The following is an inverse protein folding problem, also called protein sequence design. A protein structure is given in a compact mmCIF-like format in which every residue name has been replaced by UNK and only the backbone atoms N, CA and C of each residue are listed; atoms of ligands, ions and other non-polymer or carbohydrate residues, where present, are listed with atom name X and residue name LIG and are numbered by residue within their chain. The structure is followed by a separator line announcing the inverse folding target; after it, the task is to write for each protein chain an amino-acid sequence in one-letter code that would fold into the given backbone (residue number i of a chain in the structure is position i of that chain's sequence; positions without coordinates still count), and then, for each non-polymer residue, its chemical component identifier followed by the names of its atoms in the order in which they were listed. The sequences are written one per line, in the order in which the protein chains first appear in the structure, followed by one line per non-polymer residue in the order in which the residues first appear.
data_IF_875348385097
#
_entry.id   IF_875348385097
#
_cell.length_a   1.000
_cell.length_b   1.000
_cell.length_c   1.000
_cell.angle_alpha   90.00
_cell.angle_beta   90.00
_cell.angle_gamma   90.00
#
_symmetry.space_group_name_H-M   'P 1'
#
loop_
_entity.id
_entity.type
_entity.pdbx_description
1 polymer ?
#
# COMPACT_ATOMS: atom_id res chain seq x y z
N UNK A 1 -1.23 -10.74 -24.35
CA UNK A 1 -0.02 -10.96 -23.58
C UNK A 1 -0.38 -11.64 -21.88
N UNK A 2 0.38 -12.52 -21.94
CA UNK A 2 0.71 -13.24 -20.50
C UNK A 2 1.07 -12.12 -19.81
N UNK A 3 -0.10 -11.60 -18.65
CA UNK A 3 0.63 -11.11 -17.40
C UNK A 3 1.17 -12.49 -16.25
N UNK A 4 2.61 -12.28 -16.53
CA UNK A 4 3.49 -12.71 -15.77
C UNK A 4 2.98 -12.80 -14.41
N UNK A 5 3.29 -13.29 -12.99
CA UNK A 5 3.15 -12.82 -11.61
C UNK A 5 4.37 -12.60 -11.88
N UNK A 6 4.21 -11.50 -10.76
CA UNK A 6 5.40 -10.56 -10.14
C UNK A 6 6.38 -11.82 -9.37
N UNK A 7 7.53 -12.15 -10.00
CA UNK A 7 8.35 -13.25 -9.22
C UNK A 7 9.41 -12.19 -8.79
N UNK A 8 9.27 -12.39 -7.64
CA UNK A 8 10.28 -11.84 -6.52
C UNK A 8 11.87 -12.33 -6.85
N UNK A 9 12.93 -11.92 -7.19
CA UNK A 9 13.93 -12.88 -7.99
C UNK A 9 14.34 -13.07 -6.90
N UNK A 10 14.44 -14.62 -6.73
CA UNK A 10 15.53 -15.41 -6.00
C UNK A 10 16.70 -16.05 -6.29
N UNK A 11 17.48 -14.55 -5.14
CA UNK A 11 19.21 -15.42 -6.02
C UNK A 11 19.53 -16.51 -5.29
N UNK A 12 20.35 -17.41 -5.78
CA UNK A 12 20.92 -19.00 -5.61
C UNK A 12 21.48 -19.04 -4.01
N UNK A 13 20.30 -19.93 -3.30
CA UNK A 13 21.02 -20.01 -1.86
C UNK A 13 20.51 -18.76 -0.57
N UNK A 14 19.45 -17.74 -1.18
CA UNK A 14 19.06 -17.26 -0.16
C UNK A 14 17.66 -17.33 0.13
N UNK A 15 17.21 -17.37 1.36
CA UNK A 15 16.27 -18.01 1.76
C UNK A 15 15.38 -16.32 2.59
N UNK A 16 16.13 -15.53 2.74
CA UNK A 16 15.35 -13.81 2.98
C UNK A 16 15.54 -13.32 1.80
N UNK A 17 15.35 -12.74 1.08
CA UNK A 17 15.25 -11.95 -0.48
C UNK A 17 15.46 -10.36 0.34
N UNK A 18 16.23 -9.47 0.35
CA UNK A 18 16.51 -8.02 -0.03
C UNK A 18 16.65 -7.49 -1.03
N UNK A 19 15.28 -6.90 -1.43
CA UNK A 19 15.71 -5.59 -2.57
C UNK A 19 15.71 -4.14 -1.96
N UNK A 20 16.96 -3.46 -2.46
CA UNK A 20 17.17 -1.93 -2.52
C UNK A 20 16.71 -1.61 -3.70
N UNK A 21 15.68 -0.76 -3.99
CA UNK A 21 15.13 -0.16 -5.11
C UNK A 21 15.27 1.43 -4.81
N UNK A 22 16.26 2.02 -5.87
CA UNK A 22 16.86 3.58 -6.34
C UNK A 22 16.55 3.72 -7.74
N UNK A 23 15.03 4.27 -8.00
CA UNK A 23 14.56 4.52 -8.99
C UNK A 23 13.56 5.85 -8.99
N UNK A 24 13.56 5.93 -10.11
CA UNK A 24 12.38 7.70 -10.25
C UNK A 24 11.06 7.53 -10.39
N UNK A 25 10.94 5.63 -10.66
CA UNK A 25 9.63 5.11 -10.50
C UNK A 25 9.50 3.82 -10.34
N UNK A 26 9.22 3.59 -8.62
CA UNK A 26 9.02 2.48 -7.97
C UNK A 26 8.12 1.51 -9.55
N UNK A 27 7.70 -0.10 -9.06
CA UNK A 27 6.87 -0.76 -9.77
C UNK A 27 6.09 -1.01 -9.79
N UNK A 28 5.10 -0.37 -10.51
CA UNK A 28 3.80 0.72 -10.13
C UNK A 28 2.93 0.22 -11.28
N UNK A 29 2.82 -1.38 -11.14
CA UNK A 29 2.02 -2.09 -11.74
C UNK A 29 1.34 -2.92 -10.19
N UNK A 30 -0.05 -3.66 -10.12
CA UNK A 30 -0.82 -4.05 -9.24
C UNK A 30 -0.06 -5.67 -9.38
N UNK A 31 0.23 -5.96 -9.00
CA UNK A 31 0.89 -7.41 -8.67
C UNK A 31 1.04 -8.00 -7.20
N UNK A 32 0.92 -9.32 -7.10
CA UNK A 32 0.87 -10.36 -5.82
C UNK A 32 2.06 -11.17 -5.45
N UNK A 33 2.24 -11.64 -4.76
CA UNK A 33 3.06 -12.69 -4.35
C UNK A 33 3.44 -13.44 -3.48
N UNK A 34 3.79 -14.65 -3.01
CA UNK A 34 3.64 -15.95 -2.25
C UNK A 34 4.40 -15.23 -0.96
N UNK A 35 4.59 -14.16 -1.09
CA UNK A 35 6.13 -13.71 0.18
C UNK A 35 5.11 -12.49 0.89
N UNK A 36 5.60 -12.75 2.15
CA UNK A 36 5.25 -11.53 3.13
C UNK A 36 6.68 -10.04 2.82
N UNK A 37 5.88 -9.16 3.02
CA UNK A 37 7.13 -8.23 2.24
C UNK A 37 6.94 -7.04 3.73
N UNK A 38 8.21 -6.99 3.90
CA UNK A 38 8.12 -5.52 4.95
C UNK A 38 9.28 -4.93 3.76
N UNK A 39 8.51 -3.42 3.74
CA UNK A 39 8.99 -2.49 3.09
C UNK A 39 9.40 -1.49 3.74
N UNK A 40 10.27 -0.54 4.28
CA UNK A 40 10.44 1.16 4.34
C UNK A 40 10.91 1.70 3.18
N UNK A 41 9.98 3.03 2.92
CA UNK A 41 10.18 3.67 2.62
C UNK A 41 11.31 4.32 2.88
N UNK A 42 12.48 5.02 2.23
CA UNK A 42 13.45 5.66 2.52
C UNK A 42 13.67 7.15 2.52
N UNK A 43 13.29 6.96 0.62
CA UNK A 43 12.75 8.61 0.07
C UNK A 43 12.32 8.32 -0.76
N UNK A 44 11.14 8.60 -0.50
CA UNK A 44 9.62 8.92 -1.29
C UNK A 44 8.29 9.48 -1.04
N UNK A 45 7.74 9.74 -1.94
CA UNK A 45 5.90 10.00 -1.39
C UNK A 45 5.68 9.69 -2.61
N UNK A 46 3.89 9.39 -1.77
CA UNK A 46 3.35 8.44 -3.07
C UNK A 46 1.76 7.46 -1.99
N UNK A 47 1.65 6.93 -2.83
CA UNK A 47 0.15 5.91 -2.33
C UNK A 47 0.72 4.28 -2.79
N UNK A 48 -0.01 3.82 -1.55
CA UNK A 48 0.29 2.24 -1.64
C UNK A 48 -0.96 1.64 -1.84
N UNK A 49 -1.55 1.20 -2.99
CA UNK A 49 -2.95 0.74 -3.10
C UNK A 49 -2.69 -0.55 -2.41
N UNK A 50 -3.75 -1.32 -2.12
CA UNK A 50 -3.52 -2.40 -1.22
C UNK A 50 -4.72 -3.41 -1.19
N UNK A 51 -5.43 -4.59 -1.52
CA UNK A 51 -6.57 -4.70 -1.83
C UNK A 51 -7.38 -4.13 -2.09
N UNK A 52 -8.04 -3.84 -0.92
CA UNK A 52 -9.57 -2.38 -1.07
C UNK A 52 -9.02 -1.50 -0.71
N UNK A 53 -7.73 -0.82 -0.19
CA UNK A 53 -7.92 0.16 0.41
C UNK A 53 -6.23 1.50 0.07
N UNK A 54 -6.63 2.44 0.05
CA UNK A 54 -5.10 3.55 -0.14
C UNK A 54 -4.65 4.17 0.79
N UNK A 55 -3.66 4.10 0.90
CA UNK A 55 -2.82 4.70 2.10
C UNK A 55 -1.49 5.47 1.38
N UNK A 56 -1.34 6.52 1.50
CA UNK A 56 -0.69 7.30 1.19
C UNK A 56 1.08 7.05 2.27
N UNK A 57 2.26 7.51 1.49
CA UNK A 57 3.53 7.65 2.54
C UNK A 57 4.45 8.33 1.99
N UNK A 58 5.09 8.25 2.97
CA UNK A 58 6.26 9.25 2.50
C UNK A 58 7.48 8.43 3.47
N UNK A 59 8.50 9.45 3.31
CA UNK A 59 9.73 9.15 4.18
C UNK A 59 9.86 8.57 5.56
N UNK A 60 10.43 7.60 6.00
CA UNK A 60 10.36 6.98 6.95
C UNK A 60 9.39 5.99 7.28
N UNK A 61 8.18 5.94 6.35
CA UNK A 61 7.38 4.55 6.83
C UNK A 61 7.42 3.62 5.84
N UNK A 62 6.97 2.59 7.22
CA UNK A 62 6.97 1.16 6.63
C UNK A 62 5.67 -0.01 6.98
N UNK A 63 5.95 -0.57 6.10
CA UNK A 63 5.15 -1.28 5.96
C UNK A 63 4.97 -2.52 5.81
N UNK A 64 3.88 -3.70 6.23
CA UNK A 64 3.51 -4.99 6.25
C UNK A 64 2.91 -5.13 4.88
N UNK A 65 3.27 -5.82 3.96
CA UNK A 65 1.99 -6.63 3.18
C UNK A 65 2.07 -7.99 3.35
N UNK A 66 0.62 -8.40 3.24
CA UNK A 66 0.67 -9.85 3.60
C UNK A 66 0.81 -11.19 2.44
N UNK A 67 1.26 -12.07 2.41
CA UNK A 67 1.38 -13.15 1.38
C UNK A 67 -0.04 -13.05 0.41
N UNK A 68 -0.05 -13.17 -0.67
CA UNK A 68 -1.15 -13.22 -2.00
C UNK A 68 -1.66 -11.52 -2.05
N UNK A 69 -1.67 -10.93 -0.92
CA UNK A 69 -2.07 -9.68 -1.39
C UNK A 69 -1.75 -8.62 -2.25
N UNK A 70 -2.92 -8.72 -2.92
CA UNK A 70 -2.60 -7.78 -4.47
C UNK A 70 -2.28 -6.18 -4.37
N UNK A 71 -0.98 -5.71 -4.74
CA UNK A 71 -0.59 -4.50 -4.19
C UNK A 71 -0.14 -3.52 -5.05
N UNK A 72 0.12 -2.12 -4.83
CA UNK A 72 1.37 -1.45 -5.69
C UNK A 72 1.90 -0.47 -5.00
N UNK A 73 2.87 0.29 -5.32
CA UNK A 73 3.43 1.33 -4.89
C UNK A 73 3.83 2.64 -6.14
N UNK A 74 2.93 3.84 -6.15
CA UNK A 74 2.94 4.50 -6.96
C UNK A 74 3.97 6.09 -5.87
N UNK A 75 4.71 6.07 -6.71
CA UNK A 75 5.53 7.38 -6.27
C UNK A 75 4.86 8.61 -6.47
N UNK A 76 4.98 9.97 -6.14
CA UNK A 76 4.52 11.00 -6.46
C UNK A 76 5.49 11.77 -7.77
N UNK A 77 6.54 11.78 -7.51
CA UNK A 77 7.31 12.58 -7.96
C UNK A 77 8.20 11.75 -8.69
N UNK A 78 8.54 12.07 -9.84
CA UNK A 78 8.90 11.44 -10.98
C UNK A 78 10.56 12.17 -11.10
N UNK A 79 10.67 13.56 -11.07
CA UNK A 79 12.20 14.15 -10.89
C UNK A 79 12.98 13.89 -9.70
N UNK A 80 12.40 13.11 -8.32
CA UNK A 80 13.22 12.77 -7.83
C UNK A 80 13.69 11.30 -7.94
N UNK A 81 15.08 10.95 -6.92
CA UNK A 81 15.21 9.50 -7.22
C UNK A 81 14.46 9.04 -5.90
N UNK A 82 13.70 7.63 -6.02
CA UNK A 82 12.80 7.24 -4.68
C UNK A 82 13.69 6.12 -4.25
N UNK A 83 13.91 5.59 -3.32
CA UNK A 83 14.24 5.26 -2.57
C UNK A 83 13.25 4.34 -1.81
N UNK A 84 13.32 3.04 -1.91
CA UNK A 84 12.84 1.51 -0.06
C UNK A 84 13.38 0.89 -0.51
N UNK A 85 13.40 0.12 0.98
CA UNK A 85 14.72 -1.17 0.80
C UNK A 85 12.87 -2.21 1.05
N UNK A 86 12.65 -3.44 0.40
CA UNK A 86 12.06 -4.52 0.71
C UNK A 86 13.08 -5.50 1.05
N UNK A 87 12.04 -6.25 2.17
CA UNK A 87 12.42 -7.77 2.67
C UNK A 87 11.30 -8.55 1.97
N UNK A 88 11.56 -10.03 1.55
CA UNK A 88 10.55 -11.19 1.24
C UNK A 88 10.76 -12.56 1.69
N UNK A 89 9.89 -13.35 2.48
CA UNK A 89 10.13 -14.08 2.79
C UNK A 89 8.44 -14.88 3.14
N UNK A 90 8.54 -16.48 3.30
CA UNK A 90 7.21 -16.96 3.17
C UNK A 90 7.49 -17.31 4.48
N UNK A 91 6.63 -17.84 5.20
CA UNK A 91 6.17 -18.89 5.89
C UNK A 91 7.61 -20.24 6.34
N UNK A 92 7.49 -20.55 5.30
CA UNK A 92 8.26 -21.84 5.25
C UNK A 92 9.73 -21.30 4.13
N UNK A 93 10.08 -19.84 4.81
CA UNK A 93 11.18 -19.60 4.58
C UNK A 93 12.70 -20.33 5.33
N UNK A 94 12.83 -20.60 6.35
CA UNK A 94 13.46 -20.98 7.28
C UNK A 94 13.02 -22.81 7.14
N UNK A 95 12.49 -23.60 6.97
CA UNK A 95 11.82 -25.17 6.82
C UNK A 95 10.15 -24.87 7.73
N UNK A 96 9.26 -25.50 7.70
CA UNK A 96 8.23 -25.64 7.15
C UNK A 96 7.74 -25.81 9.03
N UNK A 97 8.51 -26.16 9.85
CA UNK A 97 8.03 -25.78 11.12
C UNK A 97 8.61 -24.87 11.57
N UNK A 98 9.21 -24.01 11.28
CA UNK A 98 10.32 -22.97 12.04
C UNK A 98 9.44 -21.94 12.71
N UNK A 99 8.53 -21.26 12.18
CA UNK A 99 7.56 -20.79 12.99
C UNK A 99 6.87 -21.40 13.82
N UNK A 100 6.60 -22.32 13.60
CA UNK A 100 5.59 -23.18 14.68
C UNK A 100 6.25 -23.58 15.76
N UNK A 101 7.75 -23.06 16.18
CA UNK A 101 8.43 -24.11 17.17
C UNK A 101 7.61 -23.27 18.37
N UNK A 102 7.33 -23.52 19.67
CA UNK A 102 7.11 -23.33 21.22
C UNK A 102 7.78 -21.68 21.47
N UNK A 103 9.02 -21.60 20.95
CA UNK A 103 10.01 -20.70 21.57
C UNK A 103 9.87 -19.09 20.86
N UNK A 104 8.78 -19.44 19.68
CA UNK A 104 8.46 -18.26 18.35
C UNK A 104 7.28 -18.41 18.52
N UNK A 105 6.06 -18.66 19.36
CA UNK A 105 4.58 -18.36 19.67
C UNK A 105 4.24 -16.91 19.24
N UNK A 106 5.40 -16.15 19.58
CA UNK A 106 5.05 -14.28 19.50
C UNK A 106 5.06 -14.21 17.68
N UNK A 107 6.10 -14.64 17.25
CA UNK A 107 6.00 -15.02 15.85
C UNK A 107 4.78 -15.19 15.06
N UNK A 108 4.17 -16.09 15.27
CA UNK A 108 2.67 -16.28 14.78
C UNK A 108 1.83 -15.31 14.79
N UNK A 109 1.88 -14.78 16.08
CA UNK A 109 1.12 -14.00 16.48
C UNK A 109 1.22 -12.91 15.08
N UNK A 110 2.46 -12.35 14.44
CA UNK A 110 3.06 -11.11 13.48
C UNK A 110 2.63 -12.19 12.30
N UNK A 111 2.83 -13.17 12.06
CA UNK A 111 2.51 -13.94 10.45
C UNK A 111 0.71 -13.94 10.36
N UNK A 112 0.28 -13.79 11.56
CA UNK A 112 -1.57 -13.63 11.26
C UNK A 112 -1.67 -11.91 11.38
N UNK A 113 -1.05 -11.50 11.90
CA UNK A 113 -1.66 -9.57 11.50
C UNK A 113 -1.15 -9.29 10.70
N UNK A 114 0.04 -10.06 9.51
CA UNK A 114 0.23 -9.66 8.42
C UNK A 114 -0.51 -10.03 7.35
N UNK A 115 -1.33 -10.70 7.46
CA UNK A 115 -2.27 -11.52 6.56
C UNK A 115 -3.50 -10.10 6.05
N UNK A 116 -4.00 -9.39 6.87
CA UNK A 116 -4.16 -7.89 6.56
C UNK A 116 -3.38 -6.72 6.33
N UNK A 117 -2.00 -7.03 6.37
CA UNK A 117 -1.04 -5.71 6.27
C UNK A 117 -1.10 -5.09 7.45
N UNK A 118 0.10 -4.70 7.81
CA UNK A 118 -0.10 -3.21 8.62
C UNK A 118 0.93 -1.49 8.43
N UNK A 119 0.52 -0.94 8.72
CA UNK A 119 1.46 0.29 8.42
C UNK A 119 2.41 0.20 10.07
N UNK A 120 3.44 0.79 10.12
CA UNK A 120 3.90 1.11 11.78
C UNK A 120 3.94 2.23 11.81
N UNK A 121 3.43 2.32 12.96
CA UNK A 121 3.12 4.03 13.95
C UNK A 121 4.15 4.51 14.78
N UNK A 122 4.04 5.35 15.56
CA UNK A 122 5.35 6.01 16.61
C UNK A 122 7.08 5.43 16.40
N UNK A 123 7.37 5.01 17.51
CA UNK A 123 8.30 5.51 17.49
C UNK A 123 9.39 3.91 16.68
N UNK A 124 10.05 4.34 15.06
CA UNK A 124 10.54 3.52 14.23
C UNK A 124 12.03 3.18 14.47
N UNK A 125 12.90 3.57 15.12
CA UNK A 125 14.38 3.84 14.51
C UNK A 125 15.32 2.23 15.26
N UNK A 126 15.10 1.50 15.52
CA UNK A 126 14.65 0.43 15.94
C UNK A 126 14.98 -0.69 14.63
N UNK A 127 13.79 -0.19 14.16
CA UNK A 127 12.92 -0.99 12.53
C UNK A 127 13.60 -0.61 11.85
N UNK A 128 13.95 0.89 11.86
CA UNK A 128 14.56 1.40 10.66
C UNK A 128 16.13 1.04 10.79
N UNK A 129 16.84 1.30 11.57
CA UNK A 129 18.39 0.83 11.81
C UNK A 129 18.14 -0.86 11.26
N UNK A 130 17.81 -1.77 11.75
CA UNK A 130 17.79 -2.39 10.93
C UNK A 130 17.46 -2.85 9.91
N UNK A 131 16.70 -2.12 9.15
CA UNK A 131 16.17 -2.44 8.00
C UNK A 131 17.18 -1.48 6.69
N UNK A 132 17.56 -0.73 7.02
CA UNK A 132 19.12 -0.19 6.28
C UNK A 132 20.45 -0.56 6.57
N UNK A 133 20.42 -1.53 7.84
CA UNK A 133 21.65 -2.31 8.03
C UNK A 133 21.42 -3.93 7.25
N UNK A 134 20.34 -4.05 7.46
CA UNK A 134 20.14 -5.90 6.70
C UNK A 134 20.46 -6.04 5.64
N UNK A 135 20.69 -4.96 4.38
CA UNK A 135 21.11 -5.27 2.83
C UNK A 135 22.75 -5.23 2.87
N UNK A 136 23.58 -5.25 3.76
CA UNK A 136 24.87 -5.03 3.85
C UNK A 136 25.26 -6.60 4.83
N UNK A 137 24.70 -7.02 5.13
CA UNK A 137 25.03 -8.12 6.04
C UNK A 137 24.57 -9.40 5.69
N UNK A 138 25.45 -10.79 5.91
CA UNK A 138 25.35 -11.96 5.29
C UNK A 138 25.00 -13.17 6.09
N UNK A 139 24.46 -13.76 5.88
CA UNK A 139 24.04 -15.44 6.63
C UNK A 139 23.60 -14.77 7.85
N UNK A 140 24.25 -15.52 8.89
CA UNK A 140 23.90 -15.45 10.39
C UNK A 140 23.61 -14.37 10.70
N UNK A 141 24.29 -13.27 10.58
CA UNK A 141 24.19 -12.31 10.74
C UNK A 141 22.89 -11.38 10.10
N UNK A 142 22.94 -11.45 9.10
CA UNK A 142 21.48 -11.51 8.68
C UNK A 142 20.33 -12.12 8.62
N UNK A 143 20.42 -13.23 9.36
CA UNK A 143 19.15 -13.72 9.69
C UNK A 143 19.02 -13.35 11.59
N UNK A 144 19.92 -12.83 12.34
CA UNK A 144 19.60 -12.49 13.68
C UNK A 144 19.59 -11.29 13.55
N UNK A 145 19.58 -10.29 12.28
CA UNK A 145 18.86 -8.76 12.39
C UNK A 145 18.19 -9.34 12.24
N UNK A 146 17.45 -9.87 11.31
CA UNK A 146 15.99 -10.09 10.28
C UNK A 146 14.98 -10.77 11.97
N UNK A 147 15.26 -11.71 12.72
CA UNK A 147 15.00 -12.12 13.47
C UNK A 147 14.78 -10.59 14.72
N UNK A 148 15.50 -9.96 15.17
CA UNK A 148 15.32 -9.21 16.03
C UNK A 148 14.64 -7.94 15.41
N UNK A 149 14.67 -7.57 14.15
CA UNK A 149 13.74 -6.71 13.33
C UNK A 149 11.65 -7.12 13.24
N UNK A 150 11.60 -8.41 13.31
CA UNK A 150 10.53 -9.35 13.61
C UNK A 150 10.12 -8.74 15.01
N UNK A 151 11.16 -9.72 16.37
CA UNK A 151 10.23 -9.09 17.40
C UNK A 151 10.59 -7.43 17.82
N UNK A 152 10.74 -6.57 16.78
CA UNK A 152 10.39 -5.02 16.98
C UNK A 152 8.96 -4.80 16.49
N UNK A 153 8.93 -5.46 15.00
CA UNK A 153 7.64 -5.41 14.67
C UNK A 153 6.11 -5.77 15.59
N UNK A 154 6.81 -6.81 16.32
CA UNK A 154 5.53 -7.47 17.11
C UNK A 154 5.14 -6.30 18.18
N UNK A 155 6.09 -5.94 18.64
CA UNK A 155 5.80 -4.96 19.94
C UNK A 155 5.57 -3.25 19.28
N UNK A 156 5.75 -3.11 18.04
CA UNK A 156 4.85 -1.72 17.59
C UNK A 156 3.53 -1.63 16.87
N UNK A 157 3.15 -0.40 17.40
CA UNK A 157 2.24 -0.02 17.07
C UNK A 157 1.78 0.07 15.92
N UNK A 158 0.56 -0.30 15.40
CA UNK A 158 0.02 -0.56 14.08
C UNK A 158 -0.81 -0.36 13.64
N UNK A 159 -1.12 -0.02 12.53
CA UNK A 159 -2.46 0.44 11.81
C UNK A 159 -2.79 -0.71 10.64
N UNK A 160 -4.18 -1.35 10.93
CA UNK A 160 -4.20 -2.24 9.98
C UNK A 160 -4.41 -1.91 8.09
N UNK A 161 -4.08 -2.06 7.21
CA UNK A 161 -4.00 -2.22 5.58
C UNK A 161 -5.40 -2.28 4.99
N UNK A 162 -5.76 -3.65 5.53
CA UNK A 162 -6.85 -3.63 4.69
C UNK A 162 -7.73 -4.59 5.44
N UNK A 163 -9.28 -4.49 5.43
CA UNK A 163 -9.31 -5.68 6.05
C UNK A 163 -10.21 -6.83 5.26
N UNK A 164 -9.71 -6.84 4.13
CA UNK A 164 -9.89 -8.24 2.91
C UNK A 164 -8.76 -8.91 2.70
N UNK A 165 -8.79 -10.00 3.18
CA UNK A 165 -7.60 -10.85 3.54
C UNK A 165 -7.74 -11.86 2.05
N UNK A 166 -7.22 -12.33 1.22
CA UNK A 166 -6.79 -12.46 0.18
C UNK A 166 -6.77 -14.10 0.14
N UNK A 167 -7.43 -15.33 0.56
CA UNK A 167 -7.03 -16.64 0.47
C UNK A 167 -5.88 -17.45 -0.70
N UNK A 168 -6.19 -16.63 -1.64
CA UNK A 168 -5.84 -18.01 -2.76
C UNK A 168 -4.98 -16.73 -3.80
N UNK A 169 -3.98 -16.97 -4.21
CA UNK A 169 -3.85 -16.42 -5.80
C UNK A 169 -4.85 -15.98 -6.67
N UNK A 170 -4.92 -14.85 -6.84
CA UNK A 170 -6.12 -14.22 -7.89
C UNK A 170 -5.61 -15.01 -8.99
N UNK A 171 -6.56 -16.18 -9.93
CA UNK A 171 -6.38 -16.34 -11.26
C UNK A 171 -5.77 -15.31 -12.33
N UNK A 172 -4.83 -15.76 -13.17
CA UNK A 172 -4.11 -15.06 -13.90
C UNK A 172 -5.06 -13.88 -15.03
N UNK A 173 -5.86 -15.03 -15.47
CA UNK A 173 -6.95 -13.75 -16.45
C UNK A 173 -7.98 -12.74 -15.18
N UNK A 174 -8.45 -13.13 -14.05
CA UNK A 174 -8.82 -12.19 -12.79
C UNK A 174 -7.71 -11.15 -12.57
N UNK A 175 -6.57 -11.30 -12.25
CA UNK A 175 -5.82 -10.19 -12.17
C UNK A 175 -5.27 -9.43 -12.53
N UNK A 176 -4.94 -9.77 -14.39
CA UNK A 176 -5.27 -8.96 -15.50
C UNK A 176 -5.87 -8.21 -15.38
N UNK A 177 -7.04 -8.45 -15.42
CA UNK A 177 -8.49 -7.73 -15.39
C UNK A 177 -8.46 -6.84 -14.11
N UNK A 178 -8.67 -7.06 -13.13
CA UNK A 178 -7.90 -6.12 -11.48
C UNK A 178 -6.98 -5.22 -11.90
N UNK A 179 -6.03 -5.24 -12.57
CA UNK A 179 -4.52 -5.06 -12.97
C UNK A 179 -4.97 -3.92 -13.83
N UNK A 180 -5.67 -4.17 -15.02
CA UNK A 180 -6.14 -3.07 -15.98
C UNK A 180 -6.99 -2.06 -15.55
N UNK A 181 -8.06 -2.61 -14.49
CA UNK A 181 -8.68 -1.63 -13.99
C UNK A 181 -8.01 -0.51 -12.92
N UNK A 182 -7.21 -1.03 -12.31
CA UNK A 182 -6.74 -0.16 -11.05
C UNK A 182 -5.13 0.93 -11.77
N UNK A 183 -4.82 0.16 -12.69
CA UNK A 183 -4.13 0.79 -13.71
C UNK A 183 -4.63 1.93 -13.93
N UNK A 184 -6.01 2.21 -14.82
CA UNK A 184 -6.61 2.92 -15.25
C UNK A 184 -7.15 3.97 -14.22
N UNK A 185 -7.76 3.43 -13.55
CA UNK A 185 -8.08 4.25 -12.00
C UNK A 185 -7.09 4.65 -11.42
N UNK A 186 -5.73 4.61 -11.18
CA UNK A 186 -5.00 5.57 -10.53
C UNK A 186 -3.99 6.14 -11.64
N UNK A 187 -4.73 6.22 -12.97
CA UNK A 187 -4.00 7.35 -14.10
C UNK A 187 -5.52 8.28 -14.24
N UNK A 188 -6.60 8.08 -14.16
CA UNK A 188 -7.42 8.79 -14.82
C UNK A 188 -8.58 9.14 -13.38
N UNK A 189 -8.06 9.30 -12.24
CA UNK A 189 -9.19 9.35 -11.06
C UNK A 189 -9.47 10.61 -11.05
N UNK A 190 -8.33 11.90 -11.10
CA UNK A 190 -8.45 13.04 -11.83
C UNK A 190 -10.03 13.47 -12.62
N UNK A 191 -9.91 12.90 -13.23
CA UNK A 191 -10.90 12.64 -14.40
C UNK A 191 -12.36 12.59 -14.09
N UNK A 192 -13.44 12.64 -15.21
CA UNK A 192 -14.90 12.34 -14.84
C UNK A 192 -14.57 10.70 -15.04
N UNK A 193 -14.98 9.54 -14.43
CA UNK A 193 -14.88 8.40 -14.89
C UNK A 193 -16.40 7.54 -14.55
N UNK A 194 -16.81 7.02 -15.68
CA UNK A 194 -18.45 6.55 -15.31
C UNK A 194 -18.15 5.06 -15.67
N UNK A 195 -18.97 4.12 -15.20
CA UNK A 195 -19.32 2.85 -15.38
C UNK A 195 -18.37 2.25 -16.42
N UNK A 196 -19.49 2.98 -17.90
CA UNK A 196 -19.09 2.23 -19.04
C UNK A 196 -17.47 2.61 -19.32
N UNK A 197 -16.89 3.74 -19.34
CA UNK A 197 -15.78 3.85 -19.50
C UNK A 197 -14.94 2.93 -18.70
N UNK A 198 -14.79 2.55 -17.43
CA UNK A 198 -14.07 1.74 -16.51
C UNK A 198 -14.44 0.12 -17.06
N UNK A 199 -15.53 -0.19 -17.42
CA UNK A 199 -16.40 -1.42 -17.67
C UNK A 199 -15.33 -2.08 -19.20
N UNK A 200 -15.29 -1.14 -20.24
CA UNK A 200 -15.02 -1.23 -21.54
C UNK A 200 -13.05 -1.62 -21.33
N UNK A 201 -12.64 -1.08 -20.34
CA UNK A 201 -11.23 -1.35 -20.34
C UNK A 201 -11.17 -3.01 -20.04
N UNK A 202 -12.11 -3.49 -19.60
CA UNK A 202 -12.00 -4.86 -19.37
C UNK A 202 -12.91 -5.80 -19.92
N UNK A 203 -13.49 -5.24 -21.30
CA UNK A 203 -14.52 -5.92 -21.79
C UNK A 203 -15.48 -6.24 -21.37
N UNK A 204 -16.31 -5.98 -20.30
CA UNK A 204 -16.52 -6.22 -19.17
C UNK A 204 -18.47 -5.36 -19.37
N UNK A 205 -19.53 -6.03 -19.54
CA UNK A 205 -20.67 -5.09 -19.09
C UNK A 205 -20.76 -4.29 -17.78
N UNK A 206 -21.29 -2.94 -17.69
CA UNK A 206 -21.30 -2.22 -15.99
C UNK A 206 -21.92 -2.90 -14.87
N UNK A 207 -23.18 -4.16 -15.58
CA UNK A 207 -23.03 -4.85 -14.11
C UNK A 207 -22.10 -5.96 -14.44
N UNK A 208 -21.52 -6.47 -15.15
CA UNK A 208 -20.49 -7.60 -14.83
C UNK A 208 -19.33 -6.95 -14.12
N UNK A 209 -19.08 -5.87 -14.28
CA UNK A 209 -17.90 -4.94 -13.94
C UNK A 209 -18.11 -4.61 -12.01
N UNK A 210 -19.54 -4.01 -12.07
CA UNK A 210 -19.30 -4.16 -10.82
C UNK A 210 -19.60 -4.97 -9.96
N UNK A 211 -20.14 -6.36 -10.95
CA UNK A 211 -20.32 -7.44 -9.65
C UNK A 211 -18.31 -8.00 -9.09
N UNK A 212 -18.00 -8.01 -10.25
CA UNK A 212 -16.11 -8.43 -10.15
C UNK A 212 -15.52 -7.69 -9.35
N UNK A 213 -15.66 -5.78 -9.80
CA UNK A 213 -15.12 -5.46 -8.68
C UNK A 213 -15.14 -5.46 -7.31
N UNK A 214 -16.50 -5.70 -7.01
CA UNK A 214 -16.85 -5.90 -5.16
C UNK A 214 -16.06 -7.08 -5.25
N UNK A 215 -16.58 -8.34 -5.54
CA UNK A 215 -16.15 -9.34 -4.86
C UNK A 215 -14.50 -9.66 -4.73
N UNK A 216 -13.56 -8.76 -5.56
CA UNK A 216 -12.09 -8.48 -5.91
C UNK A 216 -11.78 -7.74 -4.83
N UNK A 217 -12.32 -6.83 -4.35
CA UNK A 217 -11.87 -5.59 -3.45
C UNK A 217 -13.14 -5.37 -2.07
N UNK A 218 -14.05 -6.22 -2.18
CA UNK A 218 -15.42 -5.80 -1.43
C UNK A 218 -15.61 -4.77 -0.59
N UNK A 219 -15.31 -3.58 -2.44
CA UNK A 219 -15.94 -2.42 -2.28
C UNK A 219 -16.86 -1.95 -3.15
N UNK A 220 -17.63 -0.89 -3.60
CA UNK A 220 -17.83 -1.24 -5.37
C UNK A 220 -16.73 -0.12 -5.95
N UNK A 221 -16.70 0.43 -7.24
CA UNK A 221 -15.91 0.98 -7.59
C UNK A 221 -15.72 2.66 -7.74
N UNK A 222 -17.02 3.20 -7.01
CA UNK A 222 -17.43 4.70 -6.60
C UNK A 222 -16.73 4.56 -5.38
N UNK A 223 -16.70 3.95 -4.31
CA UNK A 223 -16.69 4.01 -2.77
C UNK A 223 -14.89 4.05 -3.20
N UNK A 224 -14.20 2.99 -3.76
CA UNK A 224 -12.70 2.83 -4.16
C UNK A 224 -12.04 4.21 -4.99
N UNK A 225 -13.15 4.76 -6.03
CA UNK A 225 -12.80 6.21 -6.83
C UNK A 225 -12.73 6.97 -5.98
N UNK A 226 -13.45 7.15 -4.82
CA UNK A 226 -13.73 7.88 -4.06
C UNK A 226 -12.70 8.55 -3.26
N UNK A 227 -12.42 7.34 -2.52
CA UNK A 227 -11.39 7.12 -1.21
C UNK A 227 -9.92 7.26 -2.38
N UNK A 228 -9.62 6.96 -3.37
CA UNK A 228 -8.52 7.11 -3.89
C UNK A 228 -7.88 9.27 -3.84
N UNK A 229 -9.74 9.77 -4.62
CA UNK A 229 -9.45 11.02 -4.68
C UNK A 229 -9.22 12.13 -3.58
N UNK A 230 -9.81 11.22 -2.32
CA UNK A 230 -9.92 11.86 -0.68
C UNK A 230 -7.93 11.82 -0.69
N UNK A 231 -8.09 10.88 -0.71
CA UNK A 231 -6.23 10.60 -0.45
C UNK A 231 -5.18 11.75 -1.40
N UNK A 232 -5.68 11.82 -2.17
CA UNK A 232 -5.70 12.48 -3.66
C UNK A 232 -5.22 14.32 -2.85
N UNK A 233 -6.45 14.28 -2.27
CA UNK A 233 -6.42 16.05 -1.73
C UNK A 233 -6.02 16.07 -0.39
N UNK A 234 -5.84 14.97 0.85
CA UNK A 234 -5.18 15.10 1.81
C UNK A 234 -3.82 15.03 1.48
N UNK A 235 -3.07 14.71 -0.05
CA UNK A 235 -1.55 14.97 0.20
C UNK A 235 -1.61 16.59 -0.33
N UNK A 236 -2.26 16.75 -1.33
CA UNK A 236 -2.66 18.70 -2.00
C UNK A 236 -2.26 19.08 -0.41
N UNK A 237 -3.72 18.93 0.35
CA UNK A 237 -4.04 19.79 2.03
C UNK A 237 -2.69 20.11 2.81
N UNK A 238 -1.77 18.71 2.61
CA UNK A 238 -0.26 18.47 3.55
C UNK A 238 0.69 19.25 3.12
N UNK A 239 0.33 19.84 1.65
CA UNK A 239 1.82 20.43 0.81
C UNK A 239 1.75 21.61 0.74
N UNK A 240 0.25 21.59 0.02
CA UNK A 240 0.05 23.27 -1.03
C UNK A 240 -0.72 23.87 -0.17
N UNK A 241 -1.62 23.12 0.65
CA UNK A 241 -2.61 24.44 1.68
C UNK A 241 -2.62 25.83 2.04
N UNK A 242 -1.34 26.30 1.36
CA UNK A 242 -0.97 27.48 1.86
C UNK A 242 -0.81 28.62 0.22
N UNK A 243 -0.79 27.66 -0.77
CA UNK A 243 -0.96 28.20 -1.86
C UNK A 243 -2.54 27.82 -3.19
N UNK A 244 -3.17 26.78 -2.46
CA UNK A 244 -3.87 26.60 -3.07
C UNK A 244 -5.76 26.88 -2.00
N UNK A 245 -6.36 26.86 -2.62
CA UNK A 245 -7.89 26.75 -1.94
C UNK A 245 -8.83 25.34 -1.78
N UNK A 246 -9.08 24.96 -0.84
CA UNK A 246 -10.03 23.99 -0.72
C UNK A 246 -10.91 23.87 -1.38
N UNK A 247 -11.44 25.01 -2.90
CA UNK A 247 -12.31 24.28 -3.83
C UNK A 247 -10.92 23.59 -4.95
N UNK A 248 -9.99 24.51 -5.53
CA UNK A 248 -9.25 24.20 -6.15
C UNK A 248 -8.63 22.56 -5.64
N UNK A 249 -8.12 22.55 -4.47
CA UNK A 249 -7.49 20.91 -3.80
C UNK A 249 -9.28 19.93 -4.42
N UNK A 250 -10.55 20.66 -4.08
CA UNK A 250 -11.00 19.25 -4.50
C UNK A 250 -11.57 18.92 -6.39
N UNK A 251 -11.38 20.19 -6.92
CA UNK A 251 -11.24 20.12 -8.74
C UNK A 251 -10.08 18.94 -8.84
N UNK A 252 -8.87 19.83 -8.75
CA UNK A 252 -7.68 18.63 -9.04
C UNK A 252 -7.76 17.15 -8.68
N UNK A 253 -8.41 17.29 -7.38
CA UNK A 253 -8.98 15.62 -6.76
C UNK A 253 -9.73 15.05 -7.72
N UNK A 254 -10.56 15.62 -8.69
CA UNK A 254 -11.49 14.92 -9.47
C UNK A 254 -12.56 15.13 -8.78
N UNK A 255 -13.21 16.03 -7.98
CA UNK A 255 -14.45 16.27 -7.73
C UNK A 255 -15.33 17.59 -8.54
N UNK A 256 -16.47 17.13 -9.21
CA UNK A 256 -16.88 18.35 -9.52
C UNK A 256 -17.62 19.18 -8.85
N UNK A 257 -17.94 19.19 -8.03
CA UNK A 257 -18.56 19.55 -6.55
C UNK A 257 -17.98 19.45 -5.64
N UNK A 258 -18.05 20.98 -4.71
CA UNK A 258 -17.48 20.91 -3.21
C UNK A 258 -18.36 20.40 -2.37
N UNK A 259 -19.73 20.70 -2.60
CA UNK A 259 -20.06 19.98 -1.36
C UNK A 259 -20.19 18.58 -1.52
N UNK A 260 -20.25 17.78 -2.58
CA UNK A 260 -20.32 16.60 -2.74
C UNK A 260 -18.54 16.40 -2.07
N UNK A 261 -17.70 16.47 -2.05
CA UNK A 261 -16.20 16.57 -1.63
C UNK A 261 -16.01 16.87 -0.23
N UNK A 262 -16.85 17.72 0.03
CA UNK A 262 -16.46 17.80 1.41
C UNK A 262 -17.37 16.89 2.45
N UNK A 263 -18.63 16.52 1.73
CA UNK A 263 -19.27 15.08 2.12
C UNK A 263 -18.76 14.04 2.84
N UNK A 264 -17.85 13.87 1.47
CA UNK A 264 -17.01 12.40 0.98
C UNK A 264 -15.84 12.43 2.17
N UNK A 265 -15.59 13.80 2.19
CA UNK A 265 -13.96 13.63 3.11
C UNK A 265 -14.02 13.72 4.97
N UNK A 266 -15.49 14.43 5.29
CA UNK A 266 -15.72 14.32 6.35
C UNK A 266 -16.00 12.83 6.52
N UNK A 267 -16.99 11.98 5.95
CA UNK A 267 -17.23 10.83 5.58
C UNK A 267 -15.84 10.06 5.97
N UNK A 268 -14.71 9.86 5.29
CA UNK A 268 -13.68 9.00 5.13
C UNK A 268 -12.84 9.23 6.37
N UNK A 269 -12.52 10.85 6.67
CA UNK A 269 -11.31 11.45 7.51
C UNK A 269 -11.96 11.96 9.08
N UNK A 270 -13.13 11.83 8.90
CA UNK A 270 -14.24 12.29 10.02
C UNK A 270 -13.73 13.74 10.84
N UNK A 271 -13.45 14.73 9.84
CA UNK A 271 -13.30 15.95 9.79
C UNK A 271 -12.94 16.89 9.02
N UNK A 272 -13.59 18.07 8.77
CA UNK A 272 -14.03 18.94 7.37
C UNK A 272 -12.09 19.38 7.09
N UNK A 273 -12.39 19.70 5.45
CA UNK A 273 -10.74 19.66 5.10
C UNK A 273 -10.28 20.95 5.88
N UNK A 274 -10.94 22.06 6.03
CA UNK A 274 -10.06 23.02 6.72
C UNK A 274 -9.35 22.63 8.26
N UNK A 275 -10.81 21.86 8.93
CA UNK A 275 -9.90 21.54 10.19
C UNK A 275 -9.08 20.37 10.02
N UNK A 276 -8.53 19.56 8.98
CA UNK A 276 -7.80 18.79 9.03
C UNK A 276 -6.51 19.54 8.91
N UNK A 277 -6.38 20.86 7.54
CA UNK A 277 -5.44 21.71 7.39
C UNK A 277 -4.85 22.07 9.03
N UNK A 278 -5.70 22.74 10.17
CA UNK A 278 -5.54 22.79 10.93
C UNK A 278 -4.86 21.95 11.76
N UNK A 279 -5.33 20.99 11.85
CA UNK A 279 -4.76 19.83 12.92
C UNK A 279 -2.85 19.52 12.51
N UNK A 280 -2.93 19.35 11.26
CA UNK A 280 -1.39 19.40 10.82
C UNK A 280 -0.34 20.07 11.32
N UNK A 281 -1.19 21.22 10.86
CA UNK A 281 -0.15 22.68 11.60
C UNK A 281 -0.09 22.71 13.21
N UNK A 282 -0.44 21.98 13.30
CA UNK A 282 -0.21 22.40 14.98
C UNK A 282 -1.38 23.73 16.07
N UNK A 283 -2.19 23.91 15.33
CA UNK A 283 -3.41 25.04 15.55
C UNK A 283 -4.77 24.35 16.00
N UNK A 284 -4.28 24.76 17.62
CA UNK A 284 -5.52 24.21 18.32
C UNK A 284 -6.86 24.94 17.59
N UNK A 285 -7.63 23.82 16.97
CA UNK A 285 -9.18 24.88 16.70
C UNK A 285 -10.07 25.52 17.76
N UNK A 286 -10.18 26.90 17.80
CA UNK A 286 -11.14 27.43 18.38
C UNK A 286 -12.61 26.77 17.83
#
# INVERSE_FOLDING_TARGET
MKVHPFQVPKPLHQNLIVQVDREFVFYNKLHQHAEIQLTLIVKATGKLIIGDSVHPFKDGDFFVIGSHSPHLFKNDRLDDMAHKISIFFTETTFGESFFALPDLEELQAFINASKEGFKVLGNRDAIHKAMITLPSLEKLDRFICFIQLLKNLINADKKTLTNFVYPKKIGSSQGERMRTIFDYVVTHFQNEIDLNMASSQVHMTPNAFCKFFKQHTNKTFFQFLIELRIEHACQLLNREADQLSILEISEQSGFTSISNFNRQFKKLKNVIPSRFVAQQKGIKPT
#
